data_IF_623555563688
#
_entry.id   IF_623555563688
#
_cell.length_a   1.000
_cell.length_b   1.000
_cell.length_c   1.000
_cell.angle_alpha   90.00
_cell.angle_beta   90.00
_cell.angle_gamma   90.00
#
_symmetry.space_group_name_H-M   'P 1'
#
loop_
_entity.id
_entity.type
_entity.pdbx_description
1 polymer ?
#
# COMPACT_ATOMS: atom_id res chain seq x y z
N UNK A 1 -10.24 30.19 -38.14
CA UNK A 1 -11.16 29.36 -38.06
C UNK A 1 -10.71 28.39 -37.43
N UNK A 2 -10.21 27.45 -38.62
CA UNK A 2 -9.68 26.06 -38.25
C UNK A 2 -8.55 25.81 -37.37
N UNK A 3 -7.77 26.98 -37.05
CA UNK A 3 -7.17 26.58 -36.14
C UNK A 3 -7.64 26.27 -34.49
N UNK A 4 -8.70 26.75 -34.13
CA UNK A 4 -10.00 27.31 -33.39
C UNK A 4 -10.35 25.69 -33.11
N UNK A 5 -11.17 25.54 -34.12
CA UNK A 5 -11.44 24.12 -34.35
C UNK A 5 -11.13 22.98 -33.43
N UNK A 6 -9.53 22.66 -34.23
CA UNK A 6 -8.63 21.50 -33.66
C UNK A 6 -8.19 21.74 -32.71
N UNK A 7 -8.13 22.67 -31.72
CA UNK A 7 -7.87 22.94 -30.97
C UNK A 7 -9.23 22.77 -29.72
N UNK A 8 -10.20 23.40 -30.06
CA UNK A 8 -11.74 22.65 -29.31
C UNK A 8 -11.33 20.75 -29.50
N UNK A 9 -11.51 20.36 -30.94
CA UNK A 9 -11.52 18.79 -30.61
C UNK A 9 -10.81 18.28 -30.37
N UNK A 10 -9.42 18.77 -30.25
CA UNK A 10 -8.26 17.90 -29.37
C UNK A 10 -8.90 18.41 -27.97
N UNK A 11 -9.22 19.44 -27.57
CA UNK A 11 -9.24 19.51 -26.04
C UNK A 11 -11.25 18.35 -25.40
N UNK A 12 -12.05 18.32 -26.53
CA UNK A 12 -12.99 17.57 -26.57
C UNK A 12 -12.50 15.91 -26.78
N UNK A 13 -12.10 16.32 -27.37
CA UNK A 13 -11.04 14.32 -27.03
C UNK A 13 -10.10 14.00 -25.86
N UNK A 14 -9.91 15.42 -25.50
CA UNK A 14 -8.83 14.98 -24.46
C UNK A 14 -9.41 14.64 -22.83
N UNK A 15 -10.26 15.51 -23.06
CA UNK A 15 -11.66 15.31 -21.63
C UNK A 15 -12.38 14.14 -22.08
N UNK A 16 -13.12 13.96 -23.00
CA UNK A 16 -13.49 12.62 -23.34
C UNK A 16 -12.61 10.93 -23.45
N UNK A 17 -11.09 11.57 -23.83
CA UNK A 17 -10.65 9.78 -23.46
C UNK A 17 -9.86 10.36 -21.73
N UNK A 18 -10.12 11.38 -20.93
CA UNK A 18 -9.49 11.34 -19.63
C UNK A 18 -10.15 9.94 -18.80
N UNK A 19 -8.84 9.02 -19.01
CA UNK A 19 -9.03 7.84 -18.18
C UNK A 19 -9.25 8.33 -16.67
N UNK A 20 -10.39 8.30 -16.29
CA UNK A 20 -11.15 8.67 -15.19
C UNK A 20 -10.67 7.16 -14.03
N UNK A 21 -9.08 7.09 -13.88
CA UNK A 21 -9.21 5.95 -12.88
C UNK A 21 -9.76 6.31 -11.30
N UNK A 22 -9.75 5.19 -10.87
CA UNK A 22 -10.56 4.84 -9.42
C UNK A 22 -9.58 4.15 -8.98
N UNK A 23 -8.82 5.14 -7.95
CA UNK A 23 -7.74 4.38 -6.83
C UNK A 23 -8.15 4.24 -5.69
N UNK A 24 -8.22 2.56 -5.00
CA UNK A 24 -8.04 2.59 -3.83
C UNK A 24 -7.12 2.80 -2.90
N UNK A 25 -7.36 2.83 -1.74
CA UNK A 25 -5.74 3.17 -1.01
C UNK A 25 -6.64 2.56 0.25
N UNK A 26 -5.43 1.21 0.46
CA UNK A 26 -5.62 1.26 2.10
C UNK A 26 -4.52 1.55 2.91
N UNK A 27 -5.23 1.83 4.05
CA UNK A 27 -3.79 2.64 4.88
C UNK A 27 -4.31 2.94 6.52
N UNK A 28 -3.30 3.19 7.08
CA UNK A 28 -3.28 3.45 8.85
C UNK A 28 -4.69 5.03 8.72
N UNK A 29 -5.23 5.62 9.96
CA UNK A 29 -6.14 6.23 9.81
C UNK A 29 -5.58 7.41 9.11
N UNK A 30 -5.93 8.34 8.10
CA UNK A 30 -5.56 9.58 7.20
C UNK A 30 -6.05 10.97 8.42
N UNK A 31 -6.56 10.61 9.46
CA UNK A 31 -6.84 11.11 10.38
C UNK A 31 -5.28 11.34 11.13
N UNK A 32 -4.98 10.86 11.15
CA UNK A 32 -3.48 11.18 11.89
C UNK A 32 -1.69 10.88 11.47
N UNK A 33 -2.02 11.54 10.38
CA UNK A 33 -1.16 11.05 9.31
C UNK A 33 0.10 12.56 9.53
N UNK A 34 1.55 12.73 9.16
CA UNK A 34 2.14 14.22 8.84
C UNK A 34 2.11 14.43 7.48
N UNK A 35 1.39 14.64 7.13
CA UNK A 35 1.26 15.49 5.99
C UNK A 35 2.96 15.83 5.03
N UNK A 36 3.50 16.37 5.54
CA UNK A 36 4.76 16.50 5.55
C UNK A 36 5.97 15.10 5.23
N UNK A 37 5.49 14.51 5.87
CA UNK A 37 6.13 13.49 5.75
C UNK A 37 5.82 11.94 4.99
N UNK A 38 4.72 12.18 4.91
CA UNK A 38 3.72 10.90 4.63
C UNK A 38 3.66 10.80 3.01
N UNK A 39 3.91 9.61 2.49
CA UNK A 39 4.58 9.43 0.99
C UNK A 39 3.34 8.36 0.59
N UNK A 40 2.56 8.56 1.33
CA UNK A 40 0.81 7.74 0.94
C UNK A 40 0.06 8.84 0.65
N UNK A 41 0.07 10.08 0.99
CA UNK A 41 -0.59 11.33 0.98
C UNK A 41 0.12 11.62 -0.20
N UNK A 42 1.25 11.93 -0.41
CA UNK A 42 1.59 12.49 -1.75
C UNK A 42 1.46 11.89 -2.79
N UNK A 43 1.21 10.47 -3.22
CA UNK A 43 0.70 9.71 -3.97
C UNK A 43 -1.12 10.26 -3.99
N UNK A 44 -1.70 10.38 -3.20
CA UNK A 44 -3.16 10.52 -3.19
C UNK A 44 -3.40 12.06 -3.60
N UNK A 45 -2.54 12.74 -3.39
CA UNK A 45 -2.40 14.59 -4.22
C UNK A 45 -2.44 14.25 -5.78
N UNK A 46 -1.02 13.29 -5.76
CA UNK A 46 -0.77 13.60 -7.31
C UNK A 46 -1.91 12.70 -8.22
N UNK A 47 -2.71 11.87 -7.97
CA UNK A 47 -3.78 11.21 -8.04
C UNK A 47 -4.70 11.82 -8.25
N UNK A 48 -5.04 12.70 -7.14
CA UNK A 48 -6.13 13.89 -7.18
C UNK A 48 -5.93 15.18 -8.36
N UNK A 49 -4.63 15.16 -8.75
CA UNK A 49 -3.99 16.17 -9.74
C UNK A 49 -4.58 16.02 -10.94
N UNK A 50 -3.93 14.44 -10.96
CA UNK A 50 -4.27 14.03 -12.53
C UNK A 50 -6.12 13.49 -12.35
N UNK A 51 -7.13 13.99 -11.76
CA UNK A 51 -8.52 13.46 -11.95
C UNK A 51 -9.25 12.52 -11.50
N UNK A 52 -7.86 11.84 -10.52
CA UNK A 52 -8.60 10.36 -10.30
C UNK A 52 -9.51 10.77 -9.40
N UNK A 53 -10.42 9.33 -9.20
CA UNK A 53 -11.45 9.16 -8.22
C UNK A 53 -10.93 8.21 -7.10
N UNK A 54 -10.85 8.88 -5.46
CA UNK A 54 -9.98 8.15 -4.99
C UNK A 54 -11.19 7.92 -3.75
N UNK A 55 -10.69 6.21 -3.47
CA UNK A 55 -11.54 5.81 -2.10
C UNK A 55 -10.87 4.95 -1.10
N UNK A 56 -10.95 5.55 -0.33
CA UNK A 56 -10.27 5.46 1.33
C UNK A 56 -11.08 4.06 1.75
N UNK A 57 -9.87 2.91 2.07
CA UNK A 57 -10.03 1.63 3.05
C UNK A 57 -9.17 1.98 3.95
N UNK A 58 -9.90 1.23 4.99
CA UNK A 58 -8.56 0.26 6.37
C UNK A 58 -8.92 -1.48 6.24
N UNK A 59 -8.10 -1.87 6.82
CA UNK A 59 -8.01 -3.80 6.63
C UNK A 59 -9.43 -4.24 7.50
N UNK A 60 -10.04 -3.49 8.07
CA UNK A 60 -11.49 -3.95 8.76
C UNK A 60 -12.49 -3.57 7.56
N UNK A 61 -12.18 -2.64 6.27
CA UNK A 61 -13.45 -2.38 5.84
C UNK A 61 -13.32 -3.69 4.83
N UNK A 62 -12.31 -4.56 4.73
CA UNK A 62 -12.38 -5.58 3.95
C UNK A 62 -12.65 -6.35 4.34
N UNK A 63 -13.62 -7.84 3.22
CA UNK A 63 -14.80 -8.60 3.44
C UNK A 63 -14.38 -9.22 2.08
N UNK A 64 -14.50 -10.42 1.89
CA UNK A 64 -14.80 -11.96 1.04
C UNK A 64 -16.33 -12.37 1.07
N UNK A 65 -17.13 -11.47 0.04
CA UNK A 65 -18.15 -11.99 0.33
C UNK A 65 -18.67 -13.93 -0.79
N UNK A 66 -18.46 -14.59 -0.40
CA UNK A 66 -18.57 -16.03 -1.05
C UNK A 66 -17.56 -15.61 -1.99
N UNK A 67 -16.97 -15.69 -3.40
CA UNK A 67 -15.90 -15.78 -4.03
C UNK A 67 -15.89 -13.67 -4.67
N UNK A 68 -16.41 -13.01 -4.16
CA UNK A 68 -16.17 -11.83 -4.75
C UNK A 68 -15.60 -10.87 -3.32
N UNK A 69 -14.49 -10.45 -3.62
CA UNK A 69 -13.95 -9.47 -2.67
C UNK A 69 -14.60 -7.98 -2.81
N UNK A 70 -14.90 -7.10 -1.34
CA UNK A 70 -15.76 -6.16 -1.27
C UNK A 70 -15.08 -5.95 -0.33
N UNK A 71 -15.61 -4.42 -0.02
CA UNK A 71 -14.78 -3.09 0.75
C UNK A 71 -15.90 -2.30 1.34
N UNK A 72 -16.33 -1.91 2.26
CA UNK A 72 -16.71 -0.38 3.02
C UNK A 72 -16.20 0.50 2.26
N UNK A 73 -16.40 1.50 1.87
CA UNK A 73 -15.41 2.78 0.83
C UNK A 73 -16.00 4.09 1.30
N UNK A 74 -15.04 4.62 1.63
CA UNK A 74 -15.44 6.10 1.43
C UNK A 74 -14.90 7.18 0.26
N UNK A 75 -15.26 8.06 -0.24
CA UNK A 75 -14.77 8.83 -1.30
C UNK A 75 -14.28 9.72 -0.51
N UNK A 76 -12.96 9.38 -1.46
CA UNK A 76 -11.77 10.63 -0.70
C UNK A 76 -11.37 11.80 -1.78
N UNK A 77 -11.24 13.04 -0.98
CA UNK A 77 -10.54 14.19 -1.20
C UNK A 77 -9.51 14.53 0.07
N UNK A 78 -8.58 14.56 -0.91
CA UNK A 78 -7.27 15.52 -0.25
C UNK A 78 -6.84 16.73 -0.88
N UNK A 79 -6.39 17.70 0.39
CA UNK A 79 -6.02 19.02 0.08
C UNK A 79 -4.76 19.08 0.59
N UNK A 80 -3.49 19.99 0.29
CA UNK A 80 -2.53 20.25 0.79
C UNK A 80 -2.57 21.57 1.68
N UNK A 81 -3.33 21.11 2.85
CA UNK A 81 -3.42 22.34 3.64
C UNK A 81 -3.53 21.26 5.49
N UNK A 82 -2.73 21.43 6.07
CA UNK A 82 -2.20 20.77 7.30
C UNK A 82 -3.67 21.25 7.99
N UNK A 83 -4.73 22.40 8.52
CA UNK A 83 -5.62 21.98 9.41
C UNK A 83 -6.99 20.94 8.41
N UNK A 84 -7.02 20.78 6.83
CA UNK A 84 -8.40 19.98 6.81
C UNK A 84 -7.63 19.47 5.37
N UNK A 85 -6.30 18.49 5.52
CA UNK A 85 -6.01 17.56 4.46
C UNK A 85 -6.60 16.41 3.94
N UNK A 86 -8.10 16.34 4.60
CA UNK A 86 -9.09 15.17 3.99
C UNK A 86 -10.29 15.55 3.99
N UNK A 87 -11.46 15.03 2.90
CA UNK A 87 -12.47 14.75 3.59
C UNK A 87 -12.97 13.27 2.48
N UNK A 88 -13.43 12.81 3.60
CA UNK A 88 -13.91 11.36 3.57
C UNK A 88 -16.18 11.57 3.53
N UNK A 89 -16.48 10.83 2.50
CA UNK A 89 -18.10 10.56 2.86
C UNK A 89 -18.66 9.72 3.51
N UNK A 90 -19.97 9.43 3.52
CA UNK A 90 -20.46 8.53 4.42
C UNK A 90 -20.08 6.99 3.81
N UNK A 91 -20.27 6.11 3.79
CA UNK A 91 -19.64 4.82 3.42
C UNK A 91 -20.23 3.85 2.74
N UNK A 92 -19.70 3.38 1.47
CA UNK A 92 -20.72 2.47 1.11
C UNK A 92 -20.08 1.22 0.84
N UNK A 93 -20.49 0.26 0.69
CA UNK A 93 -20.29 -1.39 -0.38
C UNK A 93 -20.05 -1.18 -1.28
N UNK A 94 -18.86 -1.66 -2.18
CA UNK A 94 -18.43 -2.31 -3.53
C UNK A 94 -17.83 -3.52 -3.25
N UNK A 95 -17.98 -4.06 -4.64
CA UNK A 95 -16.71 -4.74 -5.28
C UNK A 95 -15.48 -3.97 -5.37
N UNK A 96 -14.90 -4.88 -5.04
CA UNK A 96 -13.17 -4.58 -5.14
C UNK A 96 -12.91 -4.16 -6.62
N UNK A 97 -13.49 -5.00 -7.24
CA UNK A 97 -13.62 -5.03 -9.18
C UNK A 97 -13.88 -3.81 -9.56
N UNK A 98 -14.42 -2.72 -9.50
CA UNK A 98 -14.99 -1.45 -9.38
C UNK A 98 -13.29 -0.76 -9.60
N UNK A 99 -12.16 -0.82 -9.05
CA UNK A 99 -11.75 -0.16 -8.79
C UNK A 99 -10.41 -0.31 -9.58
N UNK A 100 -9.78 0.34 -10.70
CA UNK A 100 -9.03 -0.01 -11.62
C UNK A 100 -7.15 -0.06 -10.16
N UNK A 101 -7.33 0.43 -9.47
CA UNK A 101 -6.08 -0.11 -8.58
C UNK A 101 -5.91 0.49 -7.27
N UNK A 102 -5.52 -0.58 -6.39
CA UNK A 102 -5.44 -0.40 -5.01
C UNK A 102 -4.11 -0.49 -4.62
N UNK A 103 -3.97 0.75 -3.81
CA UNK A 103 -2.62 1.20 -2.83
C UNK A 103 -2.87 0.32 -1.77
N UNK A 104 -2.11 -0.87 -1.54
CA UNK A 104 -1.72 -1.82 0.31
C UNK A 104 -0.71 -0.62 0.85
N UNK A 105 -1.06 0.80 2.14
CA UNK A 105 -0.48 1.15 2.36
C UNK A 105 -0.66 1.06 3.69
N UNK A 106 -0.68 0.08 4.12
CA UNK A 106 -0.59 -0.49 5.57
C UNK A 106 0.12 -0.58 6.43
N UNK A 107 0.83 0.10 7.10
CA UNK A 107 2.25 0.48 7.74
C UNK A 107 2.03 -1.11 8.35
N UNK A 108 3.41 -1.99 8.39
CA UNK A 108 3.70 -3.25 9.66
C UNK A 108 2.63 -2.69 10.76
N UNK A 109 2.52 -4.57 11.77
CA UNK A 109 3.40 -5.21 11.87
C UNK A 109 3.07 -6.27 10.24
N UNK A 110 3.53 -6.86 9.93
CA UNK A 110 3.26 -8.02 9.07
C UNK A 110 2.54 -9.11 9.96
N UNK A 111 1.57 -8.74 10.16
CA UNK A 111 0.59 -9.69 11.30
C UNK A 111 -0.63 -10.67 10.16
N UNK A 112 -1.20 -11.67 11.49
CA UNK A 112 -2.48 -12.37 10.13
C UNK A 112 -3.57 -11.34 9.66
N UNK A 113 -3.65 -10.56 10.26
CA UNK A 113 -4.51 -9.56 9.81
C UNK A 113 -4.16 -9.20 7.92
N UNK A 114 -2.59 -8.54 8.04
CA UNK A 114 -2.61 -7.84 6.91
C UNK A 114 -2.19 -9.08 5.96
N UNK A 115 -1.71 -10.42 6.71
CA UNK A 115 -1.76 -11.57 5.67
C UNK A 115 -3.16 -11.87 5.18
N UNK A 116 -4.08 -12.18 5.99
CA UNK A 116 -5.71 -12.27 5.55
C UNK A 116 -5.83 -11.44 4.54
N UNK A 117 -5.93 -10.24 4.65
CA UNK A 117 -6.25 -9.04 3.63
C UNK A 117 -5.23 -9.14 2.38
N UNK A 118 -4.05 -9.50 2.15
CA UNK A 118 -3.75 -9.93 0.89
C UNK A 118 -4.32 -11.04 0.16
N UNK A 119 -5.10 -11.72 0.82
CA UNK A 119 -5.86 -13.20 0.03
C UNK A 119 -7.08 -12.38 -1.04
N UNK A 120 -8.14 -11.57 0.25
CA UNK A 120 -9.01 -10.99 -0.97
C UNK A 120 -8.49 -9.90 -1.55
N UNK A 121 -7.11 -9.09 -1.52
CA UNK A 121 -6.63 -8.45 -2.56
C UNK A 121 -6.08 -9.49 -3.72
N UNK A 122 -6.08 -10.61 -3.75
CA UNK A 122 -5.62 -11.31 -4.49
C UNK A 122 -6.72 -11.86 -5.54
N UNK A 123 -8.02 -12.22 -4.74
CA UNK A 123 -8.98 -12.51 -5.29
C UNK A 123 -9.28 -10.95 -6.17
N UNK A 124 -8.78 -9.74 -6.32
CA UNK A 124 -9.14 -8.57 -6.31
C UNK A 124 -8.63 -8.76 -7.44
N UNK A 125 -7.34 -8.84 -7.69
CA UNK A 125 -5.74 -8.69 -8.71
C UNK A 125 -6.92 -10.06 -9.73
N UNK A 126 -6.81 -10.79 -9.42
CA UNK A 126 -8.35 -11.89 -10.23
C UNK A 126 -8.69 -11.62 -11.17
N UNK A 127 -9.58 -10.40 -10.74
CA UNK A 127 -10.47 -9.54 -11.29
C UNK A 127 -10.45 -8.32 -12.30
N UNK A 128 -8.78 -8.27 -12.46
CA UNK A 128 -8.44 -7.45 -12.93
C UNK A 128 -7.83 -5.79 -12.46
N UNK A 129 -7.96 -5.45 -11.22
CA UNK A 129 -7.86 -5.06 -10.30
C UNK A 129 -5.82 -5.00 -10.24
N UNK A 130 -5.24 -3.82 -10.45
CA UNK A 130 -3.88 -3.26 -10.03
C UNK A 130 -3.39 -2.91 -8.88
N UNK A 131 -3.18 -4.13 -8.12
CA UNK A 131 -2.81 -4.37 -6.44
C UNK A 131 -1.14 -3.65 -6.11
N UNK A 132 -1.15 -2.68 -5.67
CA UNK A 132 0.41 -2.22 -5.65
C UNK A 132 0.48 -1.93 -3.96
N UNK A 133 1.22 -3.13 -3.59
CA UNK A 133 2.54 -4.00 -4.30
C UNK A 133 1.74 -5.29 -4.51
N UNK A 134 1.91 -6.26 -5.35
CA UNK A 134 1.57 -7.75 -5.15
C UNK A 134 1.30 -8.56 -4.20
N UNK A 135 0.24 -8.97 -3.86
CA UNK A 135 -0.30 -9.42 -2.52
C UNK A 135 0.02 -10.85 -2.53
N UNK A 136 0.61 -11.80 -3.18
CA UNK A 136 1.27 -12.68 -3.75
C UNK A 136 2.99 -12.83 -2.91
N UNK A 137 3.45 -11.67 -3.70
CA UNK A 137 4.93 -11.10 -3.34
C UNK A 137 4.69 -10.29 -1.48
N UNK A 138 3.87 -9.94 -1.26
CA UNK A 138 3.82 -9.41 -0.19
C UNK A 138 4.13 -10.18 1.25
N UNK A 139 3.32 -11.56 0.84
CA UNK A 139 3.34 -12.64 2.06
C UNK A 139 4.52 -13.60 1.78
N UNK A 140 5.19 -13.16 0.37
CA UNK A 140 6.24 -14.51 0.19
C UNK A 140 7.74 -13.52 0.38
N UNK A 141 7.97 -12.48 0.58
CA UNK A 141 9.04 -11.21 0.50
C UNK A 141 9.15 -10.49 2.18
N UNK A 142 9.69 -11.35 2.57
CA UNK A 142 9.78 -10.71 4.24
C UNK A 142 11.03 -9.71 4.09
N UNK A 143 10.79 -8.62 4.37
CA UNK A 143 11.67 -7.73 4.24
C UNK A 143 13.05 -7.87 5.49
N UNK A 144 13.35 -8.99 5.94
CA UNK A 144 14.56 -9.38 6.37
C UNK A 144 14.66 -10.80 6.36
N UNK A 145 13.95 -11.42 5.75
CA UNK A 145 14.89 -12.91 5.13
C UNK A 145 15.18 -12.64 3.83
N UNK A 146 14.45 -11.74 3.01
CA UNK A 146 14.12 -12.13 1.63
C UNK A 146 15.50 -11.38 1.04
N UNK A 147 16.53 -11.14 2.23
CA UNK A 147 17.93 -10.63 2.02
C UNK A 147 18.71 -11.79 1.75
N UNK A 148 18.41 -12.97 2.48
CA UNK A 148 18.98 -14.15 2.14
C UNK A 148 19.32 -14.45 0.36
N UNK A 149 18.20 -14.18 -0.38
CA UNK A 149 18.40 -14.48 -1.52
C UNK A 149 19.33 -13.64 -2.42
N UNK A 150 20.17 -12.94 -1.63
CA UNK A 150 21.32 -11.72 -2.25
C UNK A 150 22.43 -12.11 -1.26
N UNK A 151 23.17 -13.28 -1.17
CA UNK A 151 24.28 -13.31 -0.11
C UNK A 151 25.56 -12.70 -0.73
N UNK A 152 26.20 -11.83 -1.36
CA UNK A 152 26.74 -11.66 -1.85
C UNK A 152 26.76 -9.71 -1.66
N UNK A 153 25.29 -9.10 -1.44
CA UNK A 153 24.90 -8.34 -1.22
C UNK A 153 25.03 -8.00 0.57
N UNK A 154 25.12 -8.58 1.50
CA UNK A 154 24.72 -8.55 2.52
C UNK A 154 25.98 -9.36 3.63
N UNK A 155 25.86 -8.61 5.24
CA UNK A 155 26.77 -9.37 5.80
C UNK A 155 26.44 -10.47 6.75
N UNK A 156 27.49 -11.71 7.40
CA UNK A 156 27.44 -12.42 7.57
C UNK A 156 25.99 -11.99 7.88
N UNK A 157 25.08 -13.07 8.11
CA UNK A 157 23.96 -12.89 9.02
C UNK A 157 23.65 -14.52 9.36
N UNK A 158 22.89 -14.68 10.49
CA UNK A 158 22.49 -15.89 10.92
C UNK A 158 20.78 -15.48 11.91
N UNK A 159 20.02 -16.01 11.02
CA UNK A 159 18.44 -16.23 11.60
C UNK A 159 18.43 -17.70 12.40
N UNK A 160 18.16 -17.32 13.45
CA UNK A 160 17.44 -18.60 14.50
C UNK A 160 16.86 -18.07 15.54
N UNK A 161 16.26 -19.35 16.25
CA UNK A 161 15.42 -19.08 18.04
C UNK A 161 15.64 -19.59 18.41
N UNK A 162 17.15 -20.29 18.75
CA UNK A 162 18.21 -21.00 19.64
C UNK A 162 19.03 -19.87 19.70
N UNK A 163 18.58 -19.40 21.07
CA UNK A 163 19.87 -17.89 21.69
C UNK A 163 21.02 -18.80 21.62
N UNK A 164 21.52 -20.06 22.26
CA UNK A 164 22.84 -20.08 21.86
C UNK A 164 23.26 -20.09 20.77
N UNK A 165 23.10 -20.25 19.40
CA UNK A 165 23.15 -20.20 17.93
C UNK A 165 23.87 -19.17 17.82
N UNK A 166 22.61 -17.90 18.64
CA UNK A 166 22.89 -16.42 18.30
C UNK A 166 23.88 -15.85 18.90
N UNK A 167 23.94 -16.32 20.67
CA UNK A 167 25.20 -15.64 20.84
C UNK A 167 26.56 -16.36 20.60
N UNK A 168 26.59 -17.38 19.77
CA UNK A 168 28.17 -17.77 19.54
C UNK A 168 28.21 -17.16 18.35
N UNK A 169 26.90 -16.88 17.32
CA UNK A 169 27.61 -16.09 16.31
C UNK A 169 27.52 -14.78 16.41
N UNK A 170 27.67 -13.83 17.65
CA UNK A 170 27.90 -12.77 18.20
C UNK A 170 29.54 -12.58 18.47
N UNK A 171 29.87 -14.06 18.98
CA UNK A 171 31.50 -14.61 19.49
C UNK A 171 32.06 -14.38 18.36
N UNK A 172 31.85 -15.05 17.17
CA UNK A 172 32.15 -15.68 15.55
C UNK A 172 32.48 -14.01 14.65
N UNK A 173 31.70 -13.00 15.10
CA UNK A 173 31.69 -12.29 14.07
C UNK A 173 32.50 -10.92 15.43
N UNK A 174 32.75 -10.92 16.37
CA UNK A 174 33.01 -9.76 17.48
C UNK A 174 32.61 -8.71 17.41
N UNK A 175 31.28 -8.70 17.43
CA UNK A 175 30.41 -7.63 17.71
C UNK A 175 28.88 -7.90 16.20
N UNK A 176 27.89 -7.96 16.21
CA UNK A 176 26.57 -7.60 15.91
C UNK A 176 25.23 -7.06 15.95
N UNK A 177 24.38 -6.87 15.16
CA UNK A 177 23.13 -6.04 15.42
C UNK A 177 21.84 -7.51 15.46
N UNK A 178 21.60 -7.83 16.89
CA UNK A 178 19.96 -8.37 17.02
C UNK A 178 19.34 -7.87 16.46
N UNK A 179 18.11 -8.19 15.37
CA UNK A 179 17.09 -7.66 15.24
C UNK A 179 15.75 -8.67 15.24
N UNK A 180 14.22 -8.55 16.04
CA UNK A 180 13.35 -9.08 15.40
C UNK A 180 12.89 -9.20 13.65
N UNK A 181 12.12 -10.08 13.13
CA UNK A 181 12.16 -10.55 12.33
C UNK A 181 10.83 -9.69 11.62
N UNK A 182 10.16 -9.44 12.63
CA UNK A 182 8.83 -8.88 12.41
C UNK A 182 8.08 -7.18 12.60
N UNK A 183 9.07 -6.51 13.43
CA UNK A 183 8.87 -5.05 13.71
C UNK A 183 9.76 -4.18 12.40
N UNK A 184 9.48 -2.89 13.02
CA UNK A 184 9.78 -1.76 11.55
C UNK A 184 10.57 -0.42 13.06
N UNK A 185 11.54 0.05 12.30
CA UNK A 185 10.87 1.56 12.92
C UNK A 185 12.66 1.72 13.94
N UNK A 186 13.34 0.76 13.75
CA UNK A 186 14.47 0.27 14.86
C UNK A 186 13.93 -0.43 16.42
N UNK A 187 13.16 -0.81 16.38
CA UNK A 187 12.26 -1.38 17.52
C UNK A 187 12.69 -3.15 17.90
N UNK A 188 13.18 -3.02 18.91
CA UNK A 188 13.46 -4.65 19.19
C UNK A 188 15.31 -4.59 18.67
N UNK A 189 16.32 -3.23 18.33
CA UNK A 189 17.41 -3.54 17.58
C UNK A 189 18.70 -3.27 19.40
N UNK A 190 19.01 -4.44 19.00
CA UNK A 190 20.37 -5.11 20.05
C UNK A 190 21.70 -4.77 19.54
#
# INVERSE_FOLDING_TARGET
MEIIEKAVYSLVIYEKYRCFMKLGIIMDPISGIDIKKDSSFAMLLAAQKRGWNLFYMMLDDLYMDNNKPKARMRNLKVNDDPKKWYVLSEDHIEDLSILDIVLMRKDPPFNLEYIYSTYILEHAQKLGVLVVNNPTALRNVNEKFFITYFPDCIPPTRISRDTKMLLDFVKEQNGSIIKPLDGMGGNGIH
#
